data_IF_011373126250
#
_entry.id   IF_011373126250
#
_cell.length_a   1.000
_cell.length_b   1.000
_cell.length_c   1.000
_cell.angle_alpha   90.00
_cell.angle_beta   90.00
_cell.angle_gamma   90.00
#
_symmetry.space_group_name_H-M   'P 1'
#
loop_
_entity.id
_entity.type
_entity.pdbx_description
1 polymer ?
#
# COMPACT_ATOMS: atom_id res chain seq x y z
N UNK A 1 -3.42 1.06 -13.11
CA UNK A 1 -2.81 1.40 -12.03
C UNK A 1 -3.78 2.47 -11.41
N UNK A 2 -3.78 1.95 -9.89
CA UNK A 2 -4.95 3.05 -9.33
C UNK A 2 -4.19 3.95 -8.11
N UNK A 3 -4.36 5.26 -8.05
CA UNK A 3 -3.94 5.93 -7.40
C UNK A 3 -4.70 6.35 -5.85
N UNK A 4 -4.23 5.82 -4.70
CA UNK A 4 -5.00 6.02 -3.22
C UNK A 4 -4.35 6.96 -2.28
N UNK A 5 -5.17 7.70 -1.53
CA UNK A 5 -4.38 8.40 -0.77
C UNK A 5 -4.42 7.35 0.43
N UNK A 6 -3.08 7.31 1.24
CA UNK A 6 -2.74 6.08 2.10
C UNK A 6 -2.05 6.94 3.27
N UNK A 7 -2.37 6.30 4.42
CA UNK A 7 -1.64 6.93 6.00
C UNK A 7 -1.30 5.60 7.00
N UNK A 8 -0.47 6.09 7.32
CA UNK A 8 0.01 4.82 8.51
C UNK A 8 -1.16 4.80 9.51
N UNK A 9 -1.91 3.77 9.88
CA UNK A 9 -2.85 3.41 11.16
C UNK A 9 -2.68 3.84 12.91
N UNK A 10 -1.19 3.37 13.21
CA UNK A 10 -1.00 3.14 14.26
C UNK A 10 -0.06 4.70 14.98
N UNK A 11 0.23 5.07 13.78
CA UNK A 11 0.91 7.09 14.58
C UNK A 11 0.59 7.87 13.09
N UNK A 12 -0.14 8.54 13.57
CA UNK A 12 -0.93 9.38 12.26
C UNK A 12 -0.11 10.21 11.19
N UNK A 13 0.47 9.92 10.48
CA UNK A 13 1.16 10.33 9.29
C UNK A 13 0.55 11.52 8.21
N UNK A 14 1.09 12.59 7.76
CA UNK A 14 0.81 12.63 6.30
C UNK A 14 0.02 11.85 5.61
N UNK A 15 -0.79 11.98 4.76
CA UNK A 15 -1.59 11.45 4.15
C UNK A 15 -0.81 11.50 2.94
N UNK A 16 -0.54 10.54 2.21
CA UNK A 16 0.15 10.92 1.03
C UNK A 16 -0.47 10.15 -0.45
N UNK A 17 -0.30 10.19 -1.80
CA UNK A 17 -1.03 9.92 -3.11
C UNK A 17 -0.22 8.51 -3.20
N UNK A 18 -0.36 7.59 -3.28
CA UNK A 18 0.44 6.68 -3.97
C UNK A 18 -0.23 5.55 -5.15
N UNK A 19 0.56 5.52 -5.67
CA UNK A 19 0.37 4.81 -6.95
C UNK A 19 0.48 3.19 -7.15
N UNK A 20 -0.34 2.58 -7.38
CA UNK A 20 -0.53 0.97 -6.99
C UNK A 20 -0.60 0.25 -8.52
N UNK A 21 0.25 -0.80 -8.62
CA UNK A 21 0.08 -1.85 -9.54
C UNK A 21 -1.49 -2.65 -9.11
N UNK A 22 -2.16 -3.37 -9.83
CA UNK A 22 -3.13 -4.10 -9.59
C UNK A 22 -2.81 -5.55 -10.37
N UNK A 23 -2.46 -6.23 -9.09
CA UNK A 23 -1.92 -8.02 -9.39
C UNK A 23 -2.87 -9.01 -8.56
N UNK A 24 -2.89 -9.75 -9.91
CA UNK A 24 -4.15 -10.62 -9.60
C UNK A 24 -3.37 -11.56 -8.97
N UNK A 25 -2.33 -12.27 -8.96
CA UNK A 25 -1.36 -13.36 -8.83
C UNK A 25 -0.81 -13.30 -7.44
N UNK A 26 -0.40 -12.32 -6.48
CA UNK A 26 -0.02 -12.23 -5.26
C UNK A 26 -1.16 -12.94 -4.55
N UNK A 27 -0.80 -12.80 -3.21
CA UNK A 27 -1.17 -13.01 -2.23
C UNK A 27 -1.44 -12.18 -1.22
N UNK A 28 -0.76 -11.27 -1.03
CA UNK A 28 -0.33 -9.67 -0.45
C UNK A 28 -0.46 -8.57 -1.27
N UNK A 29 -0.55 -7.06 -0.28
CA UNK A 29 -0.41 -6.33 -0.70
C UNK A 29 1.12 -5.81 -0.37
N UNK A 30 1.34 -5.28 -1.17
CA UNK A 30 3.23 -4.68 -0.93
C UNK A 30 3.29 -2.91 -1.41
N UNK A 31 4.54 -2.70 -0.34
CA UNK A 31 4.57 -1.11 -0.60
C UNK A 31 6.24 -1.08 -0.97
N UNK A 32 6.72 0.08 -2.11
CA UNK A 32 7.91 0.13 -2.35
C UNK A 32 8.76 1.02 -0.82
N UNK A 33 9.65 0.56 -0.91
CA UNK A 33 10.72 0.70 0.21
C UNK A 33 10.45 2.05 0.40
N UNK A 34 10.75 2.91 -0.11
CA UNK A 34 10.55 4.88 -0.53
C UNK A 34 8.98 4.95 0.02
N UNK A 35 7.73 4.31 -0.23
CA UNK A 35 6.22 4.59 0.46
C UNK A 35 6.58 4.63 1.61
N UNK A 36 6.84 3.06 1.81
CA UNK A 36 7.08 2.35 3.65
C UNK A 36 7.82 3.89 4.40
N UNK A 37 8.88 4.68 4.12
CA UNK A 37 9.66 5.94 4.51
C UNK A 37 8.83 6.82 4.48
N UNK A 38 8.63 7.18 3.28
CA UNK A 38 7.27 8.21 3.64
C UNK A 38 5.84 8.31 4.44
N UNK A 39 5.08 7.02 4.46
CA UNK A 39 4.39 6.73 5.74
C UNK A 39 4.92 6.93 7.25
N UNK A 40 5.75 6.10 7.54
CA UNK A 40 6.65 6.12 8.81
C UNK A 40 7.07 7.56 8.58
N UNK A 41 8.02 7.98 8.54
CA UNK A 41 8.66 9.55 8.67
C UNK A 41 9.85 8.95 8.74
N UNK A 42 10.76 9.49 8.73
CA UNK A 42 12.68 9.73 9.19
C UNK A 42 13.07 9.18 10.40
N UNK A 43 12.06 9.20 11.53
CA UNK A 43 12.73 8.70 13.03
C UNK A 43 12.09 7.46 13.59
N UNK A 44 11.25 6.83 12.15
CA UNK A 44 10.45 5.54 12.65
C UNK A 44 10.93 4.49 12.59
N UNK A 45 11.54 2.84 13.19
CA UNK A 45 11.99 2.08 13.10
C UNK A 45 11.49 1.31 11.43
N UNK A 46 12.10 1.26 10.35
CA UNK A 46 11.52 0.39 9.21
C UNK A 46 10.95 -1.00 9.43
N UNK A 47 9.66 -1.09 9.14
CA UNK A 47 9.02 -2.54 9.35
C UNK A 47 8.89 -3.81 8.32
N UNK A 48 8.59 -4.49 8.49
CA UNK A 48 8.81 -5.80 7.46
C UNK A 48 7.04 -5.37 6.91
N UNK A 49 6.31 -5.15 7.92
CA UNK A 49 4.83 -4.80 7.30
C UNK A 49 3.75 -3.65 8.01
N UNK A 50 2.83 -2.86 7.24
CA UNK A 50 2.73 -1.51 7.36
C UNK A 50 1.35 -1.40 7.56
N UNK A 51 0.54 -1.21 8.32
CA UNK A 51 -1.00 -1.09 8.26
C UNK A 51 -1.27 0.25 7.67
N UNK A 52 -1.74 -0.04 6.77
CA UNK A 52 -2.10 1.40 6.03
C UNK A 52 -3.74 1.81 5.97
N UNK A 53 -4.27 3.14 5.90
CA UNK A 53 -5.56 3.17 5.79
C UNK A 53 -5.64 3.87 4.35
N UNK A 54 -5.92 3.61 3.68
CA UNK A 54 -6.50 3.41 2.21
C UNK A 54 -7.63 4.02 2.05
N UNK A 55 -7.42 5.38 1.53
CA UNK A 55 -9.07 6.08 1.10
C UNK A 55 -9.45 6.76 2.21
N UNK A 56 -10.54 5.92 2.96
CA UNK A 56 -10.72 6.19 4.46
C UNK A 56 -10.03 5.69 5.48
N UNK A 57 -10.06 6.45 6.85
CA UNK A 57 -9.56 5.92 7.74
C UNK A 57 -9.93 4.50 8.31
N UNK A 58 -10.86 4.04 8.12
CA UNK A 58 -11.67 2.76 8.72
C UNK A 58 -10.87 1.91 7.77
N UNK A 59 -9.89 1.96 6.81
CA UNK A 59 -9.40 0.93 6.14
C UNK A 59 -8.40 0.04 6.01
N UNK A 60 -8.51 -0.41 6.66
CA UNK A 60 -7.02 -0.90 7.87
C UNK A 60 -6.10 -1.96 6.70
N UNK A 61 -5.68 -1.83 6.00
CA UNK A 61 -5.02 -2.80 5.13
C UNK A 61 -3.34 -3.15 6.01
N UNK A 62 -2.60 -4.48 5.61
CA UNK A 62 -1.52 -4.98 5.99
C UNK A 62 -1.01 -5.09 4.32
N UNK A 63 0.07 -4.53 4.68
CA UNK A 63 1.41 -4.63 3.70
C UNK A 63 2.15 -4.80 3.50
N UNK A 64 2.84 -5.78 2.89
CA UNK A 64 4.31 -6.00 3.07
C UNK A 64 5.37 -5.20 2.37
N UNK A 65 6.27 -5.15 3.11
CA UNK A 65 7.58 -4.38 2.16
C UNK A 65 8.08 -5.45 0.91
N UNK A 66 7.77 -4.48 -0.33
CA UNK A 66 8.28 -5.64 -1.98
C UNK A 66 9.50 -6.16 -1.54
N UNK A 67 9.80 -7.08 -2.28
CA UNK A 67 10.33 -8.01 -2.15
C UNK A 67 11.94 -7.22 -3.37
N UNK A 68 13.20 -7.41 -2.46
CA UNK A 68 14.23 -6.74 -3.28
C UNK A 68 14.61 -7.69 -4.25
N UNK A 69 14.32 -8.54 -4.49
CA UNK A 69 14.82 -9.80 -5.71
C UNK A 69 13.51 -9.97 -6.55
N UNK A 70 12.53 -9.34 -6.21
CA UNK A 70 11.51 -9.66 -7.23
C UNK A 70 11.25 -8.66 -8.41
N UNK A 71 10.01 -9.18 -9.49
CA UNK A 71 9.63 -8.16 -10.54
C UNK A 71 9.15 -6.86 -10.09
N UNK A 72 8.95 -6.45 -8.51
CA UNK A 72 8.08 -5.48 -8.47
C UNK A 72 8.58 -4.73 -7.08
N UNK A 73 9.83 -4.81 -6.90
CA UNK A 73 11.03 -4.73 -5.54
C UNK A 73 10.31 -2.67 -5.37
N UNK A 74 10.24 -2.14 -6.49
CA UNK A 74 10.27 -0.64 -6.48
C UNK A 74 8.93 -0.44 -6.76
N UNK A 75 7.46 -1.23 -7.11
CA UNK A 75 6.31 -1.04 -7.15
C UNK A 75 5.35 -1.02 -5.88
N UNK A 76 4.48 -0.03 -5.71
CA UNK A 76 3.67 -0.81 -4.78
C UNK A 76 2.90 -1.39 -5.33
N UNK A 77 1.87 -2.55 -5.11
CA UNK A 77 1.43 -3.32 -5.62
C UNK A 77 0.16 -4.14 -4.35
N UNK A 78 -1.43 -3.65 -5.22
CA UNK A 78 -2.39 -4.17 -4.46
C UNK A 78 -3.07 -5.47 -5.04
N UNK A 79 -3.48 -6.31 -4.11
CA UNK A 79 -4.38 -7.25 -4.77
C UNK A 79 -5.63 -7.31 -4.48
N UNK A 80 -5.83 -8.36 -5.69
CA UNK A 80 -7.06 -7.94 -6.06
C UNK A 80 -8.00 -8.30 -4.66
N UNK A 81 -8.11 -8.73 -3.22
CA UNK A 81 -8.44 -9.19 -2.30
C UNK A 81 -8.57 -7.52 -1.71
N UNK A 82 -7.39 -6.64 -1.72
CA UNK A 82 -7.87 -5.35 -1.09
C UNK A 82 -8.90 -4.19 -1.79
N UNK A 83 -8.78 -4.41 -3.47
CA UNK A 83 -9.73 -4.08 -3.65
C UNK A 83 -11.02 -4.30 -3.74
N UNK A 84 -11.04 -5.13 -2.79
CA UNK A 84 -12.87 -5.68 -2.55
C UNK A 84 -13.13 -5.52 -1.19
N UNK A 85 -11.93 -5.30 -0.75
CA UNK A 85 -12.12 -4.22 0.85
C UNK A 85 -12.21 -3.03 0.75
N UNK A 86 -11.53 -2.61 -0.29
CA UNK A 86 -11.65 -1.43 -0.51
C UNK A 86 -12.81 -1.31 -1.31
N UNK A 87 -13.75 -1.80 -1.76
CA UNK A 87 -15.18 -1.67 -2.57
C UNK A 87 -14.72 -0.55 -4.03
N UNK A 88 -13.32 -0.79 -4.24
CA UNK A 88 -13.22 0.17 -6.11
C UNK A 88 -13.01 -1.29 -6.37
N UNK A 89 -13.60 -0.46 -7.59
CA UNK A 89 -14.23 -1.59 -8.93
C UNK A 89 -12.90 -0.95 -10.39
N UNK A 90 -12.53 -1.92 -11.22
CA UNK A 90 -11.70 -1.29 -12.17
C UNK A 90 -13.52 -1.25 -13.45
N UNK A 91 -13.46 0.17 -13.65
CA UNK A 91 -14.04 -0.15 -15.06
C UNK A 91 -13.29 0.64 -16.50
N UNK A 92 -13.40 -0.18 -17.25
CA UNK A 92 -12.79 -0.23 -18.36
C UNK A 92 -13.62 0.34 -19.38
N UNK A 93 -13.42 1.78 -20.01
CA UNK A 93 -14.55 2.30 -21.38
C UNK A 93 -13.90 1.04 -22.73
#
# INVERSE_FOLDING_TARGET
>A
MVCLPCRRVKKPAATINVWFIVNKGSNYSFLAKETIEALIGKNDPFPNALRVAMQDPGSKIECHISPSDGNFADANVLVMQTLRILKVSIDVD
#
